data_IF_569299004614
#
_entry.id   IF_569299004614
#
_cell.length_a   1.000
_cell.length_b   1.000
_cell.length_c   1.000
_cell.angle_alpha   90.00
_cell.angle_beta   90.00
_cell.angle_gamma   90.00
#
_symmetry.space_group_name_H-M   'P 1'
#
loop_
_entity.id
_entity.type
_entity.pdbx_description
1 polymer ?
#
# COMPACT_ATOMS: atom_id res chain seq x y z
N UNK A 1 -3.00 -22.76 -0.42
CA UNK A 1 -2.12 -21.68 -0.31
C UNK A 1 -0.43 -21.97 -0.36
N UNK A 2 0.12 -21.04 -0.76
CA UNK A 2 1.86 -21.96 -1.27
C UNK A 2 2.16 -21.24 0.49
N UNK A 3 2.46 -22.44 1.04
CA UNK A 3 3.02 -21.80 2.37
C UNK A 3 4.38 -22.05 2.52
N UNK A 4 5.27 -20.71 2.59
CA UNK A 4 6.60 -20.92 2.42
C UNK A 4 7.80 -21.10 3.57
N UNK A 5 6.74 -21.04 4.44
CA UNK A 5 6.95 -21.13 6.08
C UNK A 5 7.58 -22.44 6.42
N UNK A 6 7.23 -23.30 5.38
CA UNK A 6 7.50 -24.86 6.02
C UNK A 6 7.98 -25.65 4.76
N UNK A 7 8.94 -24.79 3.81
CA UNK A 7 9.61 -24.67 2.81
C UNK A 7 11.31 -24.56 3.09
N UNK A 8 11.78 -25.62 3.37
CA UNK A 8 13.59 -24.97 3.13
C UNK A 8 14.16 -23.93 2.50
N UNK A 9 14.71 -22.55 2.87
CA UNK A 9 15.35 -21.16 2.11
C UNK A 9 15.51 -21.69 0.69
N UNK A 10 16.12 -22.93 0.54
CA UNK A 10 16.60 -22.94 -0.84
C UNK A 10 15.68 -23.27 -1.51
N UNK A 11 14.52 -24.29 -1.55
CA UNK A 11 13.66 -24.84 -2.08
C UNK A 11 12.14 -23.61 -2.54
N UNK A 12 12.26 -22.20 -1.55
CA UNK A 12 11.56 -21.49 -1.45
C UNK A 12 12.42 -20.43 -2.54
N UNK A 13 13.78 -19.88 -2.45
CA UNK A 13 14.58 -19.52 -3.60
C UNK A 13 14.67 -19.92 -5.17
N UNK A 14 14.81 -21.91 -5.19
CA UNK A 14 14.16 -22.37 -6.75
C UNK A 14 12.65 -21.94 -7.03
N UNK A 15 11.87 -22.18 -6.63
CA UNK A 15 10.25 -21.84 -6.65
C UNK A 15 10.28 -20.37 -6.80
N UNK A 16 10.43 -19.68 -6.23
CA UNK A 16 10.28 -18.06 -6.82
C UNK A 16 11.12 -17.52 -7.73
N UNK A 17 12.36 -17.72 -7.98
CA UNK A 17 13.13 -16.85 -8.82
C UNK A 17 13.87 -18.19 -9.81
N UNK A 18 13.67 -19.34 -10.00
CA UNK A 18 13.68 -20.28 -11.01
C UNK A 18 15.50 -20.68 -10.63
N UNK A 19 16.07 -20.02 -9.89
CA UNK A 19 17.48 -19.99 -9.31
C UNK A 19 18.02 -20.16 -7.99
N UNK A 20 19.27 -20.12 -7.88
CA UNK A 20 19.90 -20.01 -6.48
C UNK A 20 20.42 -18.47 -6.38
N UNK A 21 20.49 -18.07 -7.62
CA UNK A 21 20.87 -16.58 -7.76
C UNK A 21 19.76 -15.21 -7.30
N UNK A 22 20.59 -13.98 -7.18
CA UNK A 22 19.45 -13.06 -6.91
C UNK A 22 18.80 -12.70 -8.42
N UNK A 23 17.88 -11.95 -8.05
CA UNK A 23 17.43 -11.14 -9.75
C UNK A 23 18.40 -10.87 -10.56
N UNK A 24 17.99 -10.73 -11.42
CA UNK A 24 18.97 -9.37 -12.84
C UNK A 24 17.94 -8.29 -12.84
N UNK A 25 18.79 -7.24 -13.24
CA UNK A 25 17.52 -6.35 -13.94
C UNK A 25 16.35 -6.69 -14.72
N UNK A 26 17.35 -7.44 -15.85
CA UNK A 26 15.94 -8.24 -16.59
C UNK A 26 14.92 -9.08 -15.81
N UNK A 27 15.57 -9.80 -15.32
CA UNK A 27 14.45 -10.80 -13.97
C UNK A 27 13.21 -9.67 -13.54
N UNK A 28 14.08 -8.57 -12.95
CA UNK A 28 13.38 -7.93 -12.20
C UNK A 28 12.22 -7.04 -13.13
N UNK A 29 12.18 -6.74 -14.07
CA UNK A 29 11.80 -5.85 -15.26
C UNK A 29 10.34 -6.94 -15.83
N UNK A 30 10.62 -8.12 -15.85
CA UNK A 30 9.45 -9.45 -16.38
C UNK A 30 8.57 -9.26 -15.10
N UNK A 31 9.13 -9.64 -13.33
CA UNK A 31 8.48 -9.75 -12.64
C UNK A 31 7.68 -8.62 -12.34
N UNK A 32 8.03 -7.37 -12.20
CA UNK A 32 7.09 -6.02 -12.38
C UNK A 32 5.98 -6.10 -13.26
N UNK A 33 6.01 -6.74 -14.40
CA UNK A 33 5.12 -6.38 -15.67
C UNK A 33 4.37 -7.70 -15.19
N UNK A 34 4.86 -8.82 -15.10
CA UNK A 34 4.00 -10.14 -14.44
C UNK A 34 3.12 -9.63 -13.03
N UNK A 35 3.58 -8.92 -12.28
CA UNK A 35 3.24 -9.50 -10.97
C UNK A 35 2.37 -7.66 -10.39
N UNK A 36 3.07 -6.79 -11.10
CA UNK A 36 2.69 -5.43 -10.84
C UNK A 36 4.22 -4.79 -9.89
N UNK A 37 3.05 -3.68 -9.14
CA UNK A 37 4.33 -2.81 -8.40
C UNK A 37 3.84 -3.25 -6.98
N UNK A 38 4.66 -3.30 -5.88
CA UNK A 38 4.34 -3.63 -4.65
C UNK A 38 3.74 -2.30 -4.41
N UNK A 39 2.21 -2.09 -4.44
CA UNK A 39 1.27 -1.43 -3.94
C UNK A 39 -0.22 -2.30 -3.41
N UNK A 40 -0.67 -1.55 -2.41
CA UNK A 40 -2.12 -1.85 -2.20
C UNK A 40 -3.01 -1.41 -3.32
N UNK A 41 -4.32 -1.53 -3.82
CA UNK A 41 -4.89 -1.45 -4.63
C UNK A 41 -5.57 0.13 -3.25
N UNK A 42 -4.87 0.93 -3.86
CA UNK A 42 -5.86 2.22 -3.23
C UNK A 42 -7.36 2.38 -4.42
N UNK A 43 -8.21 2.61 -3.51
CA UNK A 43 -9.57 3.11 -3.93
C UNK A 43 -9.35 4.32 -5.32
N UNK A 44 -9.46 4.21 -6.27
CA UNK A 44 -9.49 5.29 -7.48
C UNK A 44 -9.80 6.35 -6.89
N UNK A 45 -8.84 7.32 -6.45
CA UNK A 45 -9.94 8.63 -6.12
C UNK A 45 -10.99 9.13 -7.01
N UNK A 46 -12.36 9.86 -5.98
CA UNK A 46 -12.96 9.78 -7.21
C UNK A 46 -12.99 11.43 -8.51
N UNK A 47 -13.16 10.77 -9.41
CA UNK A 47 -13.40 11.49 -10.74
C UNK A 47 -13.63 13.05 -10.61
N UNK A 48 -12.99 13.77 -11.80
CA UNK A 48 -13.77 15.28 -11.55
C UNK A 48 -14.94 15.73 -11.61
N UNK A 49 -15.94 15.19 -12.22
CA UNK A 49 -17.45 15.44 -12.90
C UNK A 49 -18.06 14.90 -11.13
N UNK A 50 -17.67 13.94 -10.57
CA UNK A 50 -18.10 13.49 -9.07
C UNK A 50 -17.65 14.52 -8.54
N UNK A 51 -17.06 14.49 -8.24
CA UNK A 51 -15.63 15.56 -7.13
C UNK A 51 -16.79 16.84 -7.14
N UNK A 52 -17.43 17.19 -8.38
CA UNK A 52 -18.15 18.34 -8.76
C UNK A 52 -19.64 18.26 -8.82
N UNK A 53 -20.15 17.30 -8.75
CA UNK A 53 -21.50 17.12 -8.13
C UNK A 53 -21.87 16.72 -6.69
N UNK A 54 -20.91 16.36 -6.06
CA UNK A 54 -20.99 16.73 -4.77
C UNK A 54 -20.91 17.92 -3.80
N UNK A 55 -20.33 18.85 -4.50
CA UNK A 55 -20.37 20.38 -4.24
C UNK A 55 -22.10 20.67 -4.12
N UNK A 56 -22.72 20.33 -5.02
CA UNK A 56 -24.36 20.56 -5.26
C UNK A 56 -24.99 20.05 -3.61
N UNK A 57 -24.21 18.97 -3.04
CA UNK A 57 -24.43 18.15 -1.77
C UNK A 57 -24.01 19.31 -0.96
N UNK A 58 -23.32 19.95 -0.87
CA UNK A 58 -23.16 21.44 0.43
C UNK A 58 -24.23 22.21 1.18
N UNK A 59 -24.43 21.59 2.71
CA UNK A 59 -25.27 23.13 3.02
C UNK A 59 -25.64 24.01 2.61
N UNK A 60 -24.86 25.13 2.51
CA UNK A 60 -24.76 26.42 1.86
C UNK A 60 -25.48 26.57 0.41
N UNK A 61 -25.13 25.68 -0.61
CA UNK A 61 -25.40 25.65 -2.16
C UNK A 61 -26.82 24.66 -1.98
N UNK A 62 -27.46 24.08 -1.44
CA UNK A 62 -29.11 23.87 -0.73
C UNK A 62 -29.55 25.13 -0.34
N UNK A 63 -29.04 25.47 0.37
CA UNK A 63 -30.11 26.80 0.72
C UNK A 63 -29.98 27.64 -0.39
N UNK A 64 -28.72 28.13 -1.19
CA UNK A 64 -28.65 28.52 -2.40
C UNK A 64 -30.28 28.66 -3.58
N UNK A 65 -29.74 26.75 -3.46
CA UNK A 65 -31.06 26.21 -4.57
C UNK A 65 -32.58 26.70 -3.99
N UNK A 66 -32.47 26.14 -2.73
CA UNK A 66 -34.11 27.53 -2.56
C UNK A 66 -33.88 28.33 -2.71
N UNK A 67 -33.23 29.21 -2.50
CA UNK A 67 -33.66 30.70 -2.92
C UNK A 67 -34.04 31.06 -4.14
N UNK A 68 -32.92 30.16 -4.83
CA UNK A 68 -33.00 30.64 -6.92
C UNK A 68 -34.55 29.84 -6.97
N UNK A 69 -35.03 28.84 -6.75
CA UNK A 69 -36.30 28.56 -6.84
C UNK A 69 -37.27 29.44 -6.47
N UNK A 70 -37.67 29.61 -5.18
CA UNK A 70 -38.29 30.88 -5.30
C UNK A 70 -38.13 32.28 -5.38
N UNK A 71 -37.01 32.70 -5.82
CA UNK A 71 -36.95 33.64 -6.42
C UNK A 71 -37.16 33.87 -7.94
N UNK A 72 -37.24 32.43 -8.57
CA UNK A 72 -37.54 32.22 -9.53
C UNK A 72 -39.29 32.09 -9.83
N UNK A 73 -39.76 31.76 -9.22
CA UNK A 73 -41.21 31.36 -8.86
C UNK A 73 -42.04 32.52 -8.61
N UNK A 74 -41.10 33.87 -8.32
CA UNK A 74 -41.60 34.72 -8.11
C UNK A 74 -41.65 35.66 -8.90
N UNK A 75 -40.94 34.80 -10.33
CA UNK A 75 -40.67 35.95 -11.51
C UNK A 75 -39.39 36.85 -11.48
N UNK A 76 -38.71 36.68 -10.74
CA UNK A 76 -37.37 37.76 -10.38
C UNK A 76 -36.43 36.55 -11.01
N UNK A 77 -36.48 37.20 -12.44
CA UNK A 77 -35.25 36.23 -12.73
C UNK A 77 -33.66 36.65 -12.86
N UNK A 78 -33.71 37.77 -12.79
CA UNK A 78 -32.36 38.50 -12.74
C UNK A 78 -31.33 38.16 -11.51
N UNK A 79 -32.27 38.22 -9.74
CA UNK A 79 -31.84 37.41 -9.07
C UNK A 79 -31.56 35.44 -8.66
N UNK A 80 -32.91 35.72 -9.56
CA UNK A 80 -32.56 33.30 -10.26
C UNK A 80 -30.79 33.61 -11.04
N UNK A 81 -30.46 34.74 -11.74
CA UNK A 81 -29.65 34.08 -12.83
C UNK A 81 -28.45 34.38 -11.89
N UNK A 82 -28.31 35.76 -10.93
CA UNK A 82 -27.29 35.86 -10.27
C UNK A 82 -27.24 34.41 -9.25
N UNK A 83 -28.08 34.25 -8.49
CA UNK A 83 -27.87 32.48 -7.84
C UNK A 83 -27.09 31.56 -8.37
N UNK A 84 -27.32 31.28 -9.59
CA UNK A 84 -27.33 30.03 -10.42
C UNK A 84 -25.93 30.70 -10.81
N UNK A 85 -25.25 31.84 -11.01
CA UNK A 85 -23.90 32.36 -11.43
C UNK A 85 -23.20 31.94 -10.26
N UNK A 86 -23.30 32.67 -9.28
CA UNK A 86 -22.62 32.08 -7.54
C UNK A 86 -22.48 31.18 -7.58
N UNK A 87 -23.48 30.16 -7.68
CA UNK A 87 -23.58 28.58 -7.03
C UNK A 87 -22.65 27.85 -8.05
N UNK A 88 -22.75 28.10 -9.49
CA UNK A 88 -21.91 27.60 -10.67
C UNK A 88 -19.90 27.81 -10.19
N UNK A 89 -20.42 29.17 -9.65
CA UNK A 89 -18.51 29.84 -9.84
C UNK A 89 -17.95 29.22 -8.50
N UNK A 90 -18.67 28.70 -7.16
CA UNK A 90 -18.25 28.11 -6.07
C UNK A 90 -18.53 26.52 -6.34
N UNK A 91 -18.81 26.27 -7.03
CA UNK A 91 -19.10 24.41 -7.20
C UNK A 91 -17.35 24.25 -8.04
N UNK A 92 -17.23 24.80 -8.92
CA UNK A 92 -15.59 25.39 -9.67
C UNK A 92 -14.82 25.72 -9.01
N UNK A 93 -14.72 26.22 -7.87
CA UNK A 93 -13.50 26.73 -6.99
C UNK A 93 -13.52 25.50 -5.85
N UNK A 94 -14.72 25.00 -5.42
CA UNK A 94 -15.09 23.74 -4.42
C UNK A 94 -13.89 22.91 -4.92
N UNK A 95 -14.22 22.26 -6.35
CA UNK A 95 -14.05 21.17 -7.46
C UNK A 95 -12.08 21.44 -7.68
N UNK A 96 -11.92 22.72 -7.37
CA UNK A 96 -10.52 22.77 -8.08
C UNK A 96 -9.53 23.14 -6.55
N UNK A 97 -10.48 23.20 -5.48
CA UNK A 97 -9.70 23.14 -4.00
C UNK A 97 -9.85 21.82 -3.50
N UNK A 98 -10.07 20.78 -3.88
CA UNK A 98 -10.27 19.52 -3.39
C UNK A 98 -9.47 19.03 -4.05
N UNK A 99 -9.62 19.23 -5.56
CA UNK A 99 -8.32 18.29 -6.72
C UNK A 99 -7.07 18.82 -6.40
N UNK A 100 -6.67 20.35 -5.93
CA UNK A 100 -5.61 20.34 -5.29
C UNK A 100 -5.06 19.71 -3.87
N UNK A 101 -6.21 19.85 -3.06
CA UNK A 101 -5.84 19.23 -1.90
C UNK A 101 -5.03 17.53 -1.97
N UNK A 102 -6.04 16.89 -2.56
CA UNK A 102 -5.56 15.48 -3.01
C UNK A 102 -4.75 15.31 -4.06
N UNK A 103 -4.05 15.71 -4.54
CA UNK A 103 -2.83 16.12 -5.40
C UNK A 103 -1.49 16.92 -4.50
N UNK A 104 -1.82 17.24 -3.24
CA UNK A 104 -0.83 17.85 -2.49
C UNK A 104 -0.22 16.78 -1.37
N UNK A 105 -1.82 16.13 -1.14
CA UNK A 105 -1.69 14.67 -0.21
C UNK A 105 -0.88 13.30 -0.82
N UNK A 106 -1.17 13.32 -2.17
CA UNK A 106 -0.54 12.09 -2.99
C UNK A 106 1.09 12.69 -2.99
N UNK A 107 1.63 13.86 -3.23
CA UNK A 107 2.87 14.13 -2.91
C UNK A 107 3.32 14.45 -2.12
N UNK A 108 3.17 13.98 -0.66
CA UNK A 108 3.39 14.21 0.78
C UNK A 108 3.70 12.82 1.02
N UNK A 109 2.54 11.75 0.42
CA UNK A 109 3.09 10.34 0.37
C UNK A 109 4.43 9.58 -0.52
N UNK A 110 4.11 10.59 -1.23
CA UNK A 110 5.35 9.99 -2.07
C UNK A 110 6.74 10.27 -1.59
N UNK A 111 6.66 11.15 -0.95
CA UNK A 111 8.00 11.79 -0.39
C UNK A 111 8.39 10.92 0.99
N UNK A 112 7.06 10.40 1.88
CA UNK A 112 7.16 10.04 2.71
C UNK A 112 7.31 7.61 2.32
N UNK A 113 7.27 7.80 1.04
CA UNK A 113 7.35 6.20 1.06
C UNK A 113 8.73 6.08 1.20
N UNK A 114 8.83 4.40 2.00
CA UNK A 114 9.84 3.88 2.35
C UNK A 114 10.52 3.30 1.76
N UNK A 115 11.82 3.29 1.61
CA UNK A 115 12.73 2.27 0.89
C UNK A 115 13.18 1.43 1.05
N UNK A 116 13.81 0.13 0.01
CA UNK A 116 14.35 -0.90 0.67
C UNK A 116 15.49 -0.82 0.21
N UNK A 117 16.36 -1.86 0.70
CA UNK A 117 17.76 -2.37 0.47
C UNK A 117 17.73 -3.66 0.01
N UNK A 118 17.89 -3.73 -1.62
CA UNK A 118 17.87 -5.02 -1.94
C UNK A 118 18.73 -5.62 -3.35
N UNK A 119 19.30 -7.04 -3.05
CA UNK A 119 19.94 -7.55 -4.07
C UNK A 119 19.78 -7.41 -5.13
N UNK A 120 20.23 -7.12 -6.27
CA UNK A 120 19.95 -7.26 -7.47
C UNK A 120 21.46 -7.27 -8.60
N UNK A 121 21.91 -7.89 -9.51
CA UNK A 121 23.07 -8.18 -9.95
C UNK A 121 24.35 -8.17 -9.46
N UNK A 122 24.39 -8.85 -8.06
CA UNK A 122 25.12 -9.12 -6.96
C UNK A 122 25.80 -7.45 -6.34
N UNK A 123 24.38 -6.74 -6.36
CA UNK A 123 24.78 -5.15 -5.47
C UNK A 123 23.87 -5.08 -4.17
N UNK A 124 24.07 -4.76 -3.74
CA UNK A 124 23.03 -4.43 -2.70
C UNK A 124 22.60 -2.62 -3.18
N UNK A 125 21.37 -2.29 -3.41
CA UNK A 125 21.21 -0.99 -4.01
C UNK A 125 19.66 -0.41 -3.29
N UNK A 126 19.45 0.42 -2.85
CA UNK A 126 18.62 1.35 -1.96
C UNK A 126 17.58 1.42 -3.72
N UNK A 127 16.41 1.16 -3.42
CA UNK A 127 15.11 1.40 -4.23
C UNK A 127 13.48 1.76 -3.39
N UNK A 128 12.55 2.94 -4.42
CA UNK A 128 11.28 2.76 -3.90
C UNK A 128 10.58 1.48 -3.09
N UNK A 129 10.09 1.62 -2.39
CA UNK A 129 9.03 -0.33 -1.48
C UNK A 129 8.40 -0.91 -2.60
N UNK A 130 7.78 0.47 -3.71
CA UNK A 130 6.52 0.52 -4.42
C UNK A 130 7.46 -0.94 -5.41
N UNK A 131 8.63 -0.41 -5.87
CA UNK A 131 9.53 -1.36 -6.88
C UNK A 131 9.78 -2.60 -6.53
N UNK A 132 9.75 -3.06 -5.67
CA UNK A 132 10.50 -4.28 -4.79
C UNK A 132 9.52 -5.16 -5.50
N UNK A 133 9.58 -6.35 -5.91
CA UNK A 133 9.68 -7.42 -6.37
C UNK A 133 9.63 -8.67 -6.35
N UNK A 134 8.53 -10.03 -6.48
CA UNK A 134 8.54 -10.96 -6.46
C UNK A 134 10.13 -11.67 -6.39
N UNK A 135 10.71 -12.40 -5.85
CA UNK A 135 12.13 -12.61 -5.95
C UNK A 135 13.42 -12.05 -4.94
N UNK A 136 12.81 -10.69 -5.24
CA UNK A 136 14.26 -9.71 -4.19
C UNK A 136 14.36 -10.37 -2.77
N UNK A 137 15.71 -10.71 -2.64
CA UNK A 137 16.22 -10.27 -1.48
C UNK A 137 16.50 -9.22 -0.58
N UNK A 138 16.02 -8.84 0.08
CA UNK A 138 15.62 -7.74 1.07
C UNK A 138 16.63 -7.52 1.98
N UNK A 139 17.52 -6.50 2.25
CA UNK A 139 18.26 -6.67 3.81
C UNK A 139 17.36 -5.62 5.11
N UNK A 140 17.70 -5.90 6.12
CA UNK A 140 16.73 -5.35 7.26
C UNK A 140 17.68 -4.65 8.23
N UNK A 141 17.77 -3.54 8.87
CA UNK A 141 18.35 -3.45 9.82
C UNK A 141 17.21 -2.93 11.21
N UNK A 142 17.62 -2.83 12.32
CA UNK A 142 16.73 -2.15 13.24
C UNK A 142 16.20 -0.48 12.79
N UNK A 143 15.55 -0.65 12.72
CA UNK A 143 14.66 0.69 12.55
C UNK A 143 14.06 1.12 10.82
N UNK A 144 14.05 -0.50 9.86
CA UNK A 144 13.53 -0.45 8.57
C UNK A 144 12.29 -1.29 8.88
N UNK A 145 11.32 -0.67 7.91
CA UNK A 145 9.97 -0.77 8.11
C UNK A 145 10.13 -1.65 6.62
N UNK A 146 9.03 -3.22 6.94
CA UNK A 146 8.86 -4.55 5.94
C UNK A 146 8.49 -4.01 5.18
N UNK A 147 8.85 -4.40 3.59
CA UNK A 147 8.16 -3.34 2.27
C UNK A 147 6.70 -4.61 1.81
N UNK A 148 7.52 -6.04 2.00
CA UNK A 148 6.93 -6.88 1.70
C UNK A 148 6.73 -8.47 2.42
N UNK A 149 5.86 -9.57 1.60
CA UNK A 149 5.73 -10.77 2.69
C UNK A 149 7.17 -11.65 2.33
N UNK A 150 7.74 -11.89 3.05
CA UNK A 150 8.95 -12.71 2.78
C UNK A 150 9.46 -14.02 3.52
N UNK A 151 10.05 -15.00 3.42
CA UNK A 151 10.58 -16.49 3.83
C UNK A 151 12.54 -15.88 3.99
N UNK A 152 12.57 -15.57 5.44
CA UNK A 152 13.65 -14.99 6.20
C UNK A 152 14.90 -16.38 5.47
N UNK A 153 15.88 -15.55 4.90
CA UNK A 153 16.95 -16.39 4.64
C UNK A 153 18.12 -16.06 5.67
N UNK A 154 18.68 -15.54 6.30
CA UNK A 154 19.83 -15.00 7.26
C UNK A 154 18.70 -14.11 8.20
N UNK A 155 19.56 -14.74 9.83
CA UNK A 155 19.04 -13.40 10.89
C UNK A 155 20.38 -13.48 11.72
N UNK A 156 20.08 -12.34 12.38
CA UNK A 156 21.12 -11.90 13.38
C UNK A 156 20.54 -11.28 14.30
N UNK A 157 19.61 -11.99 15.52
CA UNK A 157 18.72 -11.91 16.91
C UNK A 157 17.96 -10.59 16.00
N UNK A 158 16.74 -10.38 14.72
CA UNK A 158 16.32 -9.54 14.14
C UNK A 158 14.66 -10.35 15.35
N UNK A 159 14.64 -9.18 15.61
CA UNK A 159 12.98 -8.85 16.41
C UNK A 159 12.00 -8.12 15.66
N UNK A 160 10.85 -8.19 15.33
CA UNK A 160 9.78 -7.63 15.05
C UNK A 160 8.21 -7.42 15.23
N UNK A 161 8.17 -6.32 15.01
CA UNK A 161 7.03 -6.16 15.07
C UNK A 161 6.06 -6.05 14.92
N UNK A 162 4.96 -6.85 14.53
CA UNK A 162 4.01 -7.37 14.08
C UNK A 162 2.54 -6.86 14.46
N UNK A 163 2.50 -5.96 15.59
CA UNK A 163 1.08 -6.00 16.46
C UNK A 163 0.31 -5.60 15.29
N UNK A 164 0.41 -4.61 14.23
CA UNK A 164 -0.70 -4.41 13.18
C UNK A 164 -1.47 -5.24 12.51
N UNK A 165 -0.49 -6.50 12.25
CA UNK A 165 -1.02 -7.77 12.02
C UNK A 165 -1.84 -9.27 12.25
N UNK A 166 -1.10 -8.86 13.78
CA UNK A 166 -1.11 -10.18 14.64
C UNK A 166 -1.90 -9.53 16.08
N UNK A 167 -2.53 -8.34 16.87
CA UNK A 167 -2.56 -7.81 17.52
C UNK A 167 -1.88 -7.71 18.87
N UNK A 168 -0.97 -8.45 18.48
CA UNK A 168 0.27 -8.90 19.84
C UNK A 168 1.27 -7.52 20.07
N UNK A 169 1.22 -7.32 20.79
CA UNK A 169 2.71 -5.63 21.16
C UNK A 169 3.78 -5.81 21.80
N UNK A 170 3.80 -7.46 21.87
CA UNK A 170 5.34 -8.32 21.87
C UNK A 170 5.86 -7.86 20.53
N UNK A 171 7.45 -7.62 20.63
CA UNK A 171 8.36 -7.83 18.99
C UNK A 171 8.55 -9.18 18.93
N UNK A 172 8.59 -10.22 17.84
CA UNK A 172 8.59 -11.42 17.72
C UNK A 172 9.92 -11.91 17.50
N UNK A 173 10.92 -12.42 17.87
CA UNK A 173 11.91 -13.15 17.56
C UNK A 173 11.84 -14.13 16.01
N UNK A 174 12.84 -13.44 15.41
CA UNK A 174 12.53 -14.09 14.19
C UNK A 174 13.88 -15.04 14.36
N UNK A 175 13.67 -16.30 13.02
CA UNK A 175 14.24 -17.57 13.13
C UNK A 175 14.48 -17.45 11.73
N UNK A 176 15.51 -17.89 10.82
CA UNK A 176 15.94 -18.39 9.45
C UNK A 176 15.50 -20.12 9.36
N UNK A 177 14.96 -20.71 10.71
CA UNK A 177 15.09 -22.45 10.51
C UNK A 177 13.46 -22.54 9.89
N UNK A 178 13.76 -23.92 9.50
CA UNK A 178 12.50 -24.92 9.13
C UNK A 178 11.31 -24.76 10.35
N UNK A 179 10.27 -24.20 9.58
CA UNK A 179 9.09 -24.72 10.43
C UNK A 179 8.23 -25.97 9.94
N UNK A 180 7.94 -27.14 10.64
CA UNK A 180 6.99 -28.32 10.16
C UNK A 180 5.54 -28.24 11.13
N UNK A 181 4.48 -28.66 10.25
CA UNK A 181 3.42 -28.52 10.61
C UNK A 181 2.67 -27.20 10.45
N UNK A 182 1.26 -27.35 10.76
CA UNK A 182 0.72 -26.10 10.63
C UNK A 182 0.78 -24.91 12.01
N UNK A 183 1.08 -24.02 11.34
CA UNK A 183 1.19 -22.95 12.86
C UNK A 183 0.65 -21.74 12.71
N UNK A 184 -0.13 -20.71 13.37
CA UNK A 184 -1.00 -19.53 12.88
C UNK A 184 0.46 -18.70 12.61
N UNK A 185 -0.67 -17.64 11.83
CA UNK A 185 0.22 -16.69 11.56
C UNK A 185 1.22 -15.82 12.03
N UNK A 186 1.33 -15.62 13.55
CA UNK A 186 2.10 -15.06 14.33
C UNK A 186 3.42 -15.86 15.08
N UNK A 187 2.98 -16.77 14.98
CA UNK A 187 4.22 -18.37 14.89
C UNK A 187 4.95 -19.04 14.05
N UNK A 188 4.52 -17.79 12.49
CA UNK A 188 5.59 -18.38 11.64
C UNK A 188 6.70 -17.28 11.63
N UNK A 189 7.77 -17.69 12.83
CA UNK A 189 8.71 -17.10 13.03
C UNK A 189 10.27 -17.30 11.86
N UNK A 190 10.19 -17.70 10.71
CA UNK A 190 10.73 -17.34 9.83
C UNK A 190 10.32 -17.01 8.63
N UNK A 191 9.12 -16.17 8.33
CA UNK A 191 8.40 -15.40 7.81
C UNK A 191 8.49 -13.86 8.17
N UNK A 192 8.33 -12.83 7.16
CA UNK A 192 8.37 -11.43 7.61
C UNK A 192 7.38 -11.06 6.65
N UNK A 193 6.72 -10.06 7.41
CA UNK A 193 4.97 -9.27 6.66
C UNK A 193 5.02 -8.05 6.34
N UNK A 194 4.78 -7.38 5.53
CA UNK A 194 4.36 -6.50 5.02
C UNK A 194 3.86 -5.15 6.31
N UNK A 195 4.09 -4.57 6.01
CA UNK A 195 4.01 -3.22 7.63
C UNK A 195 4.38 -3.89 8.63
N UNK A 196 5.10 -4.24 9.42
CA UNK A 196 5.80 -4.79 10.44
C UNK A 196 7.34 -3.90 10.52
N UNK A 197 7.77 -4.07 11.63
CA UNK A 197 8.94 -2.85 11.79
C UNK A 197 10.26 -3.60 12.45
N UNK A 198 11.34 -3.61 12.08
CA UNK A 198 12.19 -4.03 12.49
C UNK A 198 12.79 -3.35 13.77
N UNK A 199 12.42 -4.06 15.06
CA UNK A 199 12.84 -3.23 16.39
C UNK A 199 14.27 -3.44 16.72
N UNK A 200 14.74 -4.68 16.50
CA UNK A 200 16.35 -4.91 17.18
C UNK A 200 16.63 -6.03 15.97
N UNK A 201 17.93 -6.27 15.98
CA UNK A 201 19.21 -6.82 14.83
C UNK A 201 18.75 -6.84 13.41
N UNK A 202 19.43 -7.62 12.46
CA UNK A 202 19.17 -7.56 11.31
C UNK A 202 19.23 -8.88 10.53
N UNK A 203 18.63 -8.84 9.34
CA UNK A 203 18.63 -9.94 8.46
C UNK A 203 18.26 -9.56 7.42
N UNK A 204 18.02 -10.81 6.59
CA UNK A 204 17.87 -10.71 4.96
C UNK A 204 16.75 -11.93 4.64
N UNK A 205 15.60 -11.37 4.03
CA UNK A 205 14.21 -12.42 3.28
C UNK A 205 14.02 -12.40 2.14
N UNK A 206 13.63 -13.76 1.54
CA UNK A 206 13.78 -13.27 0.04
C UNK A 206 11.56 -13.20 0.04
N UNK A 207 11.61 -12.01 -0.88
CA UNK A 207 10.16 -11.93 -0.91
C UNK A 207 9.63 -12.66 -1.80
N UNK A 208 8.42 -13.07 -1.04
CA UNK A 208 7.15 -14.38 -1.80
C UNK A 208 6.04 -13.83 -2.15
N UNK A 209 5.49 -12.59 -1.31
CA UNK A 209 4.24 -11.75 -1.83
C UNK A 209 4.38 -10.04 -1.78
N UNK A 210 3.42 -9.68 -2.78
CA UNK A 210 3.73 -7.97 -2.75
C UNK A 210 2.29 -7.63 -2.86
N UNK A 211 2.16 -6.45 -2.95
CA UNK A 211 0.90 -5.76 -2.52
C UNK A 211 -0.05 -6.34 -2.28
N UNK A 212 -1.31 -6.19 -2.88
CA UNK A 212 -2.51 -7.20 -2.80
C UNK A 212 -2.51 -8.97 -2.21
N UNK A 213 -1.60 -9.51 -2.98
CA UNK A 213 -0.92 -10.59 -2.24
C UNK A 213 -0.46 -10.90 -0.95
N UNK A 214 0.46 -9.49 -0.27
CA UNK A 214 0.46 -9.64 1.08
C UNK A 214 -0.61 -9.99 2.36
N UNK A 215 -0.54 -10.37 3.34
CA UNK A 215 -1.10 -10.80 3.93
C UNK A 215 -2.23 -9.43 4.51
N UNK A 216 -1.60 -8.22 4.98
CA UNK A 216 -1.99 -7.01 4.81
C UNK A 216 -2.86 -6.78 3.60
N UNK A 217 -2.46 -7.13 2.38
CA UNK A 217 -3.28 -6.56 1.28
C UNK A 217 -4.44 -7.70 0.86
N UNK A 218 -4.64 -8.98 1.64
CA UNK A 218 -5.59 -9.77 1.83
C UNK A 218 -6.29 -9.03 2.68
N UNK A 219 -6.32 -8.58 4.05
CA UNK A 219 -6.85 -8.08 4.80
C UNK A 219 -7.54 -6.72 4.30
N UNK A 220 -6.91 -6.05 3.30
CA UNK A 220 -7.61 -4.89 2.92
C UNK A 220 -8.72 -5.15 1.47
N UNK A 221 -8.85 -6.79 0.97
CA UNK A 221 -9.28 -6.88 0.07
C UNK A 221 -10.64 -7.47 0.93
N UNK A 222 -10.72 -8.34 1.53
CA UNK A 222 -11.42 -8.43 2.65
C UNK A 222 -12.57 -7.41 3.38
N UNK A 223 -12.15 -6.35 3.56
CA UNK A 223 -12.65 -5.22 3.84
C UNK A 223 -13.87 -3.93 2.83
N UNK A 224 -12.42 -3.99 1.66
CA UNK A 224 -13.13 -4.09 0.34
C UNK A 224 -14.64 -4.01 -0.05
N UNK A 225 -15.07 -5.58 0.33
CA UNK A 225 -16.09 -6.73 -0.28
C UNK A 225 -16.56 -6.03 0.48
N UNK A 226 -16.74 -6.02 1.25
CA UNK A 226 -17.85 -5.72 2.70
C UNK A 226 -18.35 -4.09 2.85
N UNK A 227 -17.87 -3.16 2.13
CA UNK A 227 -18.40 -1.54 1.77
C UNK A 227 -19.05 -1.67 0.59
#
# INVERSE_FOLDING_TARGET
MKEYYNEAKTEVRKRVNGSLKPLTNEQVKANQEKYGLNELIETKGKSIPVIFLEQFKDFLVIILIFAAIISGVLGDIESTLVILIVITINAILGTVQTVKAEQSLNSLKELSSPSAKVLRDGKVIEIPSKEVTIGDEVYLEAGDFIPADGRILENASMKVDESALTGESVAVEKSSDLITGEVALGDRTNMVYSGSFVTYGRGNFLVTGIGMETEVGKIAQLLDRKS
#
